data_IF_048853415031
#
_entry.id   IF_048853415031
#
_cell.length_a   1.000
_cell.length_b   1.000
_cell.length_c   1.000
_cell.angle_alpha   90.00
_cell.angle_beta   90.00
_cell.angle_gamma   90.00
#
_symmetry.space_group_name_H-M   'P 1'
#
loop_
_entity.id
_entity.type
_entity.pdbx_description
1 polymer ?
#
# COMPACT_ATOMS: atom_id res chain seq x y z
N UNK A 1 16.38 -0.58 14.20
CA UNK A 1 16.93 0.60 13.80
C UNK A 1 16.20 1.31 12.62
N UNK A 2 17.07 1.26 11.91
CA UNK A 2 17.17 2.08 10.56
C UNK A 2 15.39 2.03 9.65
N UNK A 3 14.60 0.71 9.92
CA UNK A 3 14.09 0.60 9.34
C UNK A 3 12.23 0.72 10.18
N UNK A 4 12.53 1.29 11.36
CA UNK A 4 11.49 2.17 12.37
C UNK A 4 11.36 3.79 11.82
N UNK A 5 13.54 4.00 12.18
CA UNK A 5 13.13 5.92 11.65
C UNK A 5 12.36 5.63 9.96
N UNK A 6 12.83 4.86 8.60
CA UNK A 6 12.29 4.95 7.68
C UNK A 6 10.72 5.00 7.62
N UNK A 7 10.12 3.74 8.31
CA UNK A 7 8.55 3.79 8.31
C UNK A 7 7.99 5.13 8.75
N UNK A 8 8.16 5.20 10.06
CA UNK A 8 8.30 6.58 10.35
C UNK A 8 7.93 7.91 9.69
N UNK A 9 9.22 8.11 9.07
CA UNK A 9 9.64 9.16 7.74
C UNK A 9 8.19 9.58 6.96
N UNK A 10 8.08 7.78 6.03
CA UNK A 10 7.50 7.51 5.13
C UNK A 10 5.98 7.80 5.60
N UNK A 11 5.71 7.28 7.07
CA UNK A 11 4.59 7.43 7.41
C UNK A 11 3.77 8.72 7.40
N UNK A 12 4.80 9.71 8.09
CA UNK A 12 4.78 11.34 8.55
C UNK A 12 4.63 11.85 6.83
N UNK A 13 4.74 11.68 5.79
CA UNK A 13 5.11 12.07 4.95
C UNK A 13 3.39 12.00 3.86
N UNK A 14 3.47 10.34 3.83
CA UNK A 14 1.69 10.43 4.03
C UNK A 14 0.72 11.05 4.62
N UNK A 15 0.66 11.10 5.98
CA UNK A 15 0.23 11.53 6.67
C UNK A 15 -0.15 13.34 6.18
N UNK A 16 1.30 13.91 5.97
CA UNK A 16 1.11 15.37 5.11
C UNK A 16 0.11 15.23 3.90
N UNK A 17 0.31 14.42 3.02
CA UNK A 17 -0.36 14.42 1.83
C UNK A 17 -1.77 14.15 2.18
N UNK A 18 -1.90 13.60 3.02
CA UNK A 18 -3.45 12.71 3.14
C UNK A 18 -4.02 14.42 3.62
N UNK A 19 -3.31 14.85 4.58
CA UNK A 19 -3.80 16.35 5.16
C UNK A 19 -3.73 17.31 4.11
N UNK A 20 -3.06 17.39 3.33
CA UNK A 20 -3.03 18.63 2.31
C UNK A 20 -4.63 18.13 1.15
N UNK A 21 -4.50 16.47 0.68
CA UNK A 21 -5.88 16.55 -0.31
C UNK A 21 -7.06 16.32 0.26
N UNK A 22 -7.18 16.71 1.62
CA UNK A 22 -8.73 16.86 2.36
C UNK A 22 -8.73 18.34 2.92
N UNK A 23 -8.22 19.02 2.99
CA UNK A 23 -7.55 20.19 3.04
C UNK A 23 -8.18 20.97 2.33
N UNK A 24 -7.45 20.52 1.35
CA UNK A 24 -7.62 21.20 -0.36
C UNK A 24 -9.25 20.86 -0.81
N UNK A 25 -9.55 19.65 -0.25
CA UNK A 25 -11.12 19.29 -1.17
C UNK A 25 -11.72 19.79 0.15
N UNK A 26 -11.94 20.39 1.57
CA UNK A 26 -12.86 20.88 2.33
C UNK A 26 -12.72 22.12 1.76
N UNK A 27 -11.45 23.01 2.09
CA UNK A 27 -11.98 24.32 1.38
C UNK A 27 -11.95 24.82 0.25
N UNK A 28 -12.30 23.70 -0.94
CA UNK A 28 -12.57 24.26 -1.93
C UNK A 28 -14.63 23.61 -2.55
N UNK A 29 -14.99 23.30 -1.18
CA UNK A 29 -16.41 22.58 -1.32
C UNK A 29 -17.18 23.26 -0.49
N UNK A 30 -18.47 24.04 -0.77
CA UNK A 30 -19.53 24.73 -0.17
C UNK A 30 -20.42 23.43 0.25
N UNK A 31 -20.44 22.59 0.22
CA UNK A 31 -21.33 21.18 0.09
C UNK A 31 -20.94 20.30 1.37
N UNK A 32 -21.80 19.59 2.70
CA UNK A 32 -21.39 18.65 3.45
C UNK A 32 -21.96 17.54 2.97
N UNK A 33 -22.38 16.97 1.55
CA UNK A 33 -23.26 15.85 0.97
C UNK A 33 -22.50 15.11 0.28
N UNK A 34 -21.11 15.91 -0.31
CA UNK A 34 -20.15 15.34 -1.19
C UNK A 34 -18.78 14.87 -0.43
N UNK A 35 -18.59 14.42 0.72
CA UNK A 35 -17.49 14.45 1.22
C UNK A 35 -17.71 12.47 1.39
N UNK A 36 -19.00 11.87 1.34
CA UNK A 36 -18.65 10.30 1.53
C UNK A 36 -18.94 9.40 0.26
N UNK A 37 -18.95 10.38 -0.84
CA UNK A 37 -19.50 9.75 -2.37
C UNK A 37 -17.96 9.68 -3.04
N UNK A 38 -16.90 10.80 -2.47
CA UNK A 38 -15.88 11.34 -3.52
C UNK A 38 -14.79 10.33 -3.35
N UNK A 39 -14.65 9.22 -4.30
CA UNK A 39 -13.44 8.02 -4.17
C UNK A 39 -12.51 8.53 -4.10
N UNK A 40 -11.49 9.85 -4.09
CA UNK A 40 -10.76 9.82 -3.96
C UNK A 40 -10.28 10.00 -1.58
N UNK A 41 -11.82 10.97 -1.71
CA UNK A 41 -11.62 10.97 -0.44
C UNK A 41 -11.53 9.56 0.58
N UNK A 42 -12.39 8.95 -0.33
CA UNK A 42 -12.31 7.39 0.95
C UNK A 42 -11.32 6.25 0.54
N UNK A 43 -10.24 6.76 -1.11
CA UNK A 43 -9.10 5.71 -0.71
C UNK A 43 -7.77 6.38 0.01
N UNK A 44 -8.13 7.86 0.08
CA UNK A 44 -7.09 8.46 1.13
C UNK A 44 -7.50 8.08 2.59
N UNK A 45 -8.69 8.29 3.01
CA UNK A 45 -8.79 7.65 4.44
C UNK A 45 -8.41 6.37 4.94
N UNK A 46 -8.76 5.21 4.09
CA UNK A 46 -8.66 4.29 3.81
C UNK A 46 -6.92 3.71 4.11
N UNK A 47 -6.18 4.46 3.07
CA UNK A 47 -5.05 4.41 2.63
C UNK A 47 -3.99 4.50 4.28
N UNK A 48 -4.74 5.52 4.95
CA UNK A 48 -4.06 6.55 5.73
C UNK A 48 -4.93 5.62 6.72
N UNK A 49 -5.99 4.92 7.06
CA UNK A 49 -5.86 4.24 8.65
C UNK A 49 -5.53 2.84 8.55
N UNK A 50 -4.91 2.52 7.24
CA UNK A 50 -4.21 0.77 7.50
C UNK A 50 -2.72 1.35 7.42
N UNK A 51 -2.20 2.11 6.89
CA UNK A 51 -0.64 2.30 6.95
C UNK A 51 -0.57 3.12 8.29
N UNK A 52 -1.86 3.64 9.01
CA UNK A 52 -1.07 4.19 10.49
C UNK A 52 -1.64 3.14 11.55
N UNK A 53 -2.49 2.10 11.03
CA UNK A 53 -2.53 0.46 11.20
C UNK A 53 -0.96 0.07 11.37
N UNK A 54 -0.31 -0.25 10.85
CA UNK A 54 0.27 -1.02 9.93
C UNK A 54 1.87 -0.19 10.93
N UNK A 55 1.98 1.25 10.59
CA UNK A 55 3.40 1.63 11.83
C UNK A 55 3.34 1.48 13.17
N UNK A 56 1.98 1.37 13.61
CA UNK A 56 1.38 1.88 15.09
C UNK A 56 1.99 0.51 15.30
N UNK A 57 1.57 -1.14 14.57
CA UNK A 57 2.45 -2.42 15.23
C UNK A 57 3.74 -2.67 15.15
N UNK A 58 4.90 -1.55 14.48
CA UNK A 58 6.12 -1.15 13.99
C UNK A 58 6.23 -0.87 15.55
N UNK A 59 5.79 0.26 15.63
CA UNK A 59 6.59 1.39 16.90
C UNK A 59 5.66 0.52 17.92
N UNK A 60 4.95 -0.50 18.33
CA UNK A 60 4.66 -1.36 19.54
C UNK A 60 5.64 -2.76 19.15
N UNK A 61 6.04 -3.27 18.35
CA UNK A 61 6.94 -4.35 18.23
C UNK A 61 8.53 -4.31 18.71
N UNK A 62 9.08 -2.62 18.10
CA UNK A 62 9.80 -1.59 18.91
C UNK A 62 10.07 -1.63 20.06
N UNK A 63 8.95 -0.68 20.66
CA UNK A 63 9.41 -1.09 22.14
C UNK A 63 8.72 -2.82 23.00
N UNK A 64 8.32 -3.66 22.17
CA UNK A 64 7.64 -4.75 22.96
C UNK A 64 9.52 -5.54 22.96
N UNK A 65 10.47 -5.41 21.58
CA UNK A 65 11.56 -5.80 21.33
C UNK A 65 13.15 -5.37 22.44
N UNK A 66 12.83 -3.74 22.59
CA UNK A 66 13.82 -3.07 23.47
C UNK A 66 13.06 -3.46 25.52
N UNK A 67 11.59 -3.14 25.57
CA UNK A 67 11.23 -3.58 26.94
C UNK A 67 11.31 -4.74 27.18
N UNK A 68 10.52 -5.77 26.66
CA UNK A 68 10.37 -7.01 27.34
C UNK A 68 11.33 -8.22 26.88
N UNK A 69 12.12 -8.05 25.83
CA UNK A 69 12.73 -9.02 25.13
C UNK A 69 14.08 -9.37 25.64
N UNK A 70 14.69 -10.37 26.37
CA UNK A 70 16.39 -10.57 26.67
C UNK A 70 16.97 -10.45 25.56
N UNK A 71 16.80 -11.27 24.00
CA UNK A 71 17.51 -11.11 23.10
C UNK A 71 16.86 -10.08 22.38
N UNK A 72 17.14 -8.96 21.70
CA UNK A 72 16.38 -7.81 20.58
C UNK A 72 16.40 -8.49 19.46
N UNK A 73 17.36 -9.38 19.09
CA UNK A 73 18.43 -9.94 17.53
C UNK A 73 17.20 -10.98 17.54
N UNK A 74 17.13 -12.22 18.63
CA UNK A 74 16.44 -13.08 18.68
C UNK A 74 14.86 -13.08 18.14
N UNK A 75 14.22 -12.01 18.80
CA UNK A 75 12.98 -11.31 18.94
C UNK A 75 12.56 -11.00 17.16
N UNK A 76 13.42 -10.43 16.53
CA UNK A 76 13.13 -10.21 15.00
C UNK A 76 13.55 -11.33 14.16
N UNK A 77 14.14 -12.48 14.78
CA UNK A 77 14.61 -13.69 13.97
C UNK A 77 13.27 -14.08 13.91
N UNK A 78 12.67 -14.02 14.98
CA UNK A 78 11.28 -15.08 15.03
C UNK A 78 10.16 -14.22 14.35
N UNK A 79 9.89 -14.72 13.33
CA UNK A 79 9.14 -14.63 12.15
C UNK A 79 7.53 -15.04 12.91
N UNK A 80 7.43 -15.97 13.40
CA UNK A 80 6.19 -16.35 13.72
C UNK A 80 5.38 -16.10 14.56
N UNK A 81 5.77 -14.57 15.05
CA UNK A 81 5.41 -13.40 15.95
C UNK A 81 3.57 -13.00 15.33
N UNK A 82 2.35 -13.33 15.81
CA UNK A 82 1.43 -12.74 14.82
C UNK A 82 1.11 -11.38 14.74
N UNK A 83 2.29 -10.83 15.65
CA UNK A 83 2.13 -9.27 14.97
C UNK A 83 2.79 -9.12 13.75
N UNK A 84 3.75 -9.86 13.45
CA UNK A 84 4.47 -9.53 12.22
C UNK A 84 3.85 -10.06 11.07
N UNK A 85 2.97 -11.35 10.96
CA UNK A 85 2.04 -11.12 10.27
C UNK A 85 0.85 -10.15 10.22
N UNK A 86 0.45 -10.27 11.14
CA UNK A 86 -0.50 -9.36 11.03
C UNK A 86 -0.07 -7.38 10.15
N UNK A 87 1.03 -6.86 11.12
CA UNK A 87 2.18 -5.93 10.27
C UNK A 87 1.76 -6.04 8.96
N UNK A 88 2.77 -7.63 8.44
CA UNK A 88 2.64 -7.77 6.90
C UNK A 88 1.06 -7.99 6.11
N UNK A 89 0.30 -8.36 6.72
CA UNK A 89 -0.93 -7.71 5.99
C UNK A 89 -1.59 -6.62 5.95
N UNK A 90 -1.55 -5.86 6.37
CA UNK A 90 -1.70 -4.35 6.62
C UNK A 90 -0.88 -4.07 5.27
N UNK A 91 0.26 -4.25 5.32
CA UNK A 91 0.80 -3.18 4.02
C UNK A 91 0.68 -3.90 3.12
N UNK A 92 0.40 -5.12 2.93
CA UNK A 92 -0.11 -5.69 1.26
C UNK A 92 -1.78 -5.27 1.35
N UNK A 93 -2.41 -4.89 2.20
CA UNK A 93 -3.77 -4.63 1.95
C UNK A 93 -3.51 -3.05 1.71
N UNK A 94 -2.48 -1.85 2.16
CA UNK A 94 -2.68 -0.88 1.86
C UNK A 94 -1.85 -0.79 0.71
N UNK A 95 -0.93 -1.22 0.04
CA UNK A 95 -0.51 -1.78 -1.66
C UNK A 95 -1.89 -1.81 -2.23
N UNK A 96 -2.50 -2.87 -1.79
CA UNK A 96 -4.13 -2.85 -2.83
C UNK A 96 -4.63 -1.93 -3.13
N UNK A 97 -5.05 -1.44 -1.94
CA UNK A 97 -6.06 0.29 -1.91
C UNK A 97 -5.34 0.93 -2.93
N UNK A 98 -4.13 1.10 -2.29
CA UNK A 98 -3.37 1.89 -3.45
C UNK A 98 -3.04 1.47 -4.70
N UNK A 99 -3.16 0.47 -5.42
CA UNK A 99 -3.23 0.32 -6.44
C UNK A 99 -4.92 0.10 -7.00
N UNK A 100 -5.71 -0.12 -6.34
CA UNK A 100 -7.11 -0.04 -6.59
C UNK A 100 -7.42 1.49 -7.18
N UNK A 101 -6.53 2.47 -6.23
CA UNK A 101 -7.30 4.05 -6.12
C UNK A 101 -6.49 4.23 -7.85
N UNK A 102 -5.31 4.03 -8.22
CA UNK A 102 -4.86 4.37 -8.98
C UNK A 102 -5.56 3.73 -10.22
N UNK A 103 -6.48 2.92 -10.63
CA UNK A 103 -6.87 2.05 -11.38
C UNK A 103 -8.11 2.70 -11.35
N UNK A 104 -9.10 2.77 -10.31
CA UNK A 104 -10.19 3.56 -10.62
C UNK A 104 -9.78 5.34 -10.86
N UNK A 105 -8.85 5.78 -11.03
CA UNK A 105 -8.72 6.86 -11.50
C UNK A 105 -8.16 6.93 -12.68
N UNK A 106 -7.11 5.95 -13.42
CA UNK A 106 -6.74 5.78 -14.76
C UNK A 106 -8.17 5.17 -15.58
N UNK A 107 -9.24 4.55 -15.20
CA UNK A 107 -10.28 4.11 -15.57
C UNK A 107 -10.73 5.46 -16.14
N UNK A 108 -11.10 6.60 -14.93
CA UNK A 108 -11.87 7.96 -15.47
C UNK A 108 -11.48 8.39 -16.25
N UNK A 109 -10.11 8.78 -16.45
CA UNK A 109 -9.29 9.90 -17.11
C UNK A 109 -9.25 8.79 -18.66
N UNK A 110 -9.73 7.38 -18.99
CA UNK A 110 -9.54 6.72 -19.95
C UNK A 110 -10.77 6.75 -20.52
N UNK A 111 -12.20 7.83 -20.23
CA UNK A 111 -13.16 7.31 -20.63
C UNK A 111 -13.90 6.09 -20.02
N UNK A 112 -13.44 5.23 -19.11
CA UNK A 112 -14.16 3.88 -18.25
C UNK A 112 -13.73 3.12 -20.24
N UNK A 113 -13.01 2.83 -20.31
CA UNK A 113 -12.38 2.36 -21.46
C UNK A 113 -11.59 0.72 -20.37
N UNK A 114 -12.26 -0.79 -20.57
CA UNK A 114 -11.85 -1.75 -20.01
C UNK A 114 -10.34 -2.30 -20.53
N UNK A 115 -10.04 -1.63 -21.56
CA UNK A 115 -8.75 -2.13 -22.30
C UNK A 115 -7.30 -1.59 -21.70
N UNK A 116 -7.68 -0.60 -21.21
CA UNK A 116 -6.12 -0.19 -20.57
C UNK A 116 -5.93 -0.69 -18.79
N UNK A 117 -7.03 -0.93 -18.43
CA UNK A 117 -7.03 -1.49 -16.86
C UNK A 117 -7.14 -2.73 -16.74
N UNK A 118 -7.47 -3.50 -18.04
CA UNK A 118 -6.97 -4.99 -17.52
C UNK A 118 -5.63 -5.39 -17.45
N UNK A 119 -4.18 -4.72 -17.89
CA UNK A 119 -2.94 -4.80 -17.32
C UNK A 119 -2.96 -4.53 -15.87
N UNK A 120 -3.39 -3.51 -15.31
CA UNK A 120 -2.95 -3.21 -13.96
C UNK A 120 -3.81 -4.06 -12.85
N UNK A 121 -5.42 -4.70 -13.11
CA UNK A 121 -6.30 -5.29 -12.41
C UNK A 121 -5.54 -6.64 -12.67
N UNK A 122 -4.85 -7.03 -13.54
CA UNK A 122 -3.93 -8.79 -13.65
C UNK A 122 -2.70 -8.75 -12.56
N UNK A 123 -2.45 -7.30 -12.53
CA UNK A 123 -1.10 -7.46 -11.62
C UNK A 123 -1.48 -7.10 -10.44
N UNK A 124 -2.65 -6.29 -9.99
CA UNK A 124 -3.00 -6.22 -8.42
C UNK A 124 -3.77 -7.89 -8.42
N UNK A 125 -3.93 -8.60 -8.71
CA UNK A 125 -4.08 -10.31 -8.92
C UNK A 125 -2.95 -10.90 -8.48
N UNK A 126 -1.96 -10.83 -9.41
CA UNK A 126 -0.69 -11.30 -8.96
C UNK A 126 -0.33 -10.60 -7.67
N UNK A 127 -0.01 -9.62 -7.46
CA UNK A 127 0.76 -9.44 -6.15
C UNK A 127 -0.68 -9.55 -5.09
N UNK A 128 -1.58 -9.66 -4.92
CA UNK A 128 -2.33 -10.51 -4.07
C UNK A 128 -1.61 -12.16 -4.20
N UNK A 129 -2.35 -12.69 -5.07
CA UNK A 129 -1.26 -14.34 -4.97
C UNK A 129 -0.44 -14.08 -4.02
N UNK A 130 0.62 -13.10 -4.89
CA UNK A 130 2.30 -13.46 -4.74
C UNK A 130 2.15 -12.66 -2.76
N UNK A 131 1.78 -11.89 -2.58
CA UNK A 131 1.16 -11.48 -0.99
C UNK A 131 0.61 -12.15 -0.46
N UNK A 132 -0.46 -12.91 -0.52
CA UNK A 132 -0.64 -14.93 0.50
C UNK A 132 0.35 -15.38 0.41
N UNK A 133 0.86 -15.58 -0.48
CA UNK A 133 2.04 -16.75 -0.54
C UNK A 133 3.45 -16.44 -0.19
N UNK A 134 3.84 -15.45 -0.01
CA UNK A 134 4.76 -14.86 1.12
C UNK A 134 4.68 -14.67 2.37
N UNK A 135 3.32 -14.36 3.10
CA UNK A 135 2.94 -14.63 4.34
C UNK A 135 2.97 -15.93 4.79
N UNK A 136 2.35 -16.67 3.78
CA UNK A 136 2.16 -17.86 4.37
C UNK A 136 3.49 -18.47 4.57
N UNK A 137 4.94 -18.52 3.60
CA UNK A 137 5.93 -18.57 4.08
C UNK A 137 6.74 -18.34 4.92
N UNK A 138 6.30 -16.78 5.37
CA UNK A 138 6.90 -16.29 6.45
C UNK A 138 6.16 -17.15 7.66
N UNK A 139 4.95 -18.16 8.04
CA UNK A 139 4.32 -17.85 9.02
C UNK A 139 5.46 -19.61 9.26
N UNK A 140 5.52 -20.29 8.39
CA UNK A 140 5.99 -21.44 8.54
C UNK A 140 7.86 -21.62 8.95
N UNK A 141 7.70 -22.65 10.36
CA UNK A 141 8.87 -22.95 11.05
C UNK A 141 9.78 -23.54 10.43
N UNK A 142 9.78 -24.15 9.45
CA UNK A 142 11.27 -23.90 8.49
C UNK A 142 10.84 -23.34 6.97
N UNK A 143 10.39 -21.69 6.97
CA UNK A 143 10.51 -21.11 5.92
C UNK A 143 11.67 -21.04 4.88
N UNK A 144 11.27 -21.90 3.21
CA UNK A 144 12.42 -22.18 3.01
C UNK A 144 13.25 -20.93 2.11
N UNK A 145 14.28 -21.08 1.40
CA UNK A 145 15.20 -20.20 1.30
C UNK A 145 14.30 -19.28 0.24
N UNK A 146 13.45 -19.42 -0.59
CA UNK A 146 13.00 -18.58 -1.48
C UNK A 146 11.99 -16.92 -0.68
N UNK A 147 11.78 -17.53 0.20
CA UNK A 147 10.75 -15.97 0.86
C UNK A 147 11.15 -14.68 0.25
N UNK A 148 12.85 -14.20 0.26
CA UNK A 148 12.82 -13.16 -0.02
C UNK A 148 12.89 -12.87 -1.68
N UNK A 149 12.90 -13.79 -2.69
CA UNK A 149 12.51 -13.85 -4.07
C UNK A 149 10.84 -13.81 -4.04
N UNK A 150 9.90 -14.27 -3.53
CA UNK A 150 8.83 -14.29 -3.65
C UNK A 150 8.55 -12.60 -3.34
N UNK A 151 9.03 -11.95 -2.23
CA UNK A 151 9.38 -10.31 -1.37
C UNK A 151 9.37 -9.38 -2.64
N UNK A 152 11.09 -10.10 -3.27
CA UNK A 152 11.69 -9.04 -4.22
C UNK A 152 10.14 -8.79 -5.29
N UNK A 153 9.91 -10.38 -6.21
CA UNK A 153 9.12 -10.08 -7.49
C UNK A 153 7.49 -9.59 -7.18
N UNK A 154 7.05 -9.59 -5.65
CA UNK A 154 5.65 -8.36 -5.12
C UNK A 154 5.98 -7.15 -5.68
N UNK A 155 7.54 -6.72 -5.49
CA UNK A 155 7.88 -5.38 -5.38
C UNK A 155 7.78 -5.02 -6.81
N UNK A 156 8.81 -6.06 -7.60
CA UNK A 156 8.54 -5.73 -9.27
C UNK A 156 7.18 -5.35 -9.75
N UNK A 157 6.27 -6.38 -9.32
CA UNK A 157 4.83 -6.22 -9.81
C UNK A 157 4.07 -4.88 -9.39
N UNK A 158 4.25 -4.36 -8.57
CA UNK A 158 3.85 -3.44 -7.72
C UNK A 158 4.78 -1.85 -8.27
N UNK A 159 5.78 -1.99 -8.87
CA UNK A 159 6.46 -0.92 -9.41
C UNK A 159 6.41 -0.56 -10.73
N UNK A 160 6.09 -2.07 -11.34
CA UNK A 160 6.20 -2.19 -12.87
C UNK A 160 4.25 -1.52 -13.13
N UNK A 161 3.32 -1.98 -12.11
CA UNK A 161 1.79 -1.38 -12.23
C UNK A 161 2.12 0.18 -11.97
N UNK A 162 3.08 0.91 -11.12
CA UNK A 162 3.18 2.24 -10.53
C UNK A 162 3.69 3.22 -12.05
N UNK A 163 4.83 2.06 -12.53
CA UNK A 163 5.25 2.71 -13.80
C UNK A 163 4.03 2.96 -15.02
N UNK A 164 3.62 1.53 -15.39
CA UNK A 164 2.26 1.39 -16.48
C UNK A 164 1.02 2.52 -16.18
N UNK A 165 0.79 2.74 -14.55
CA UNK A 165 -0.33 3.52 -14.68
C UNK A 165 0.33 4.91 -14.73
N UNK A 166 1.39 5.38 -14.50
CA UNK A 166 1.91 6.98 -14.50
C UNK A 166 1.94 7.10 -16.28
N UNK A 167 2.58 6.35 -16.80
CA UNK A 167 2.97 6.43 -18.28
C UNK A 167 1.40 6.15 -19.36
N UNK A 168 0.60 5.51 -18.62
CA UNK A 168 -0.67 5.89 -19.57
C UNK A 168 -1.74 6.84 -18.74
N UNK A 169 -1.32 7.17 -17.92
CA UNK A 169 -2.10 8.23 -17.73
C UNK A 169 -1.50 10.29 -18.34
N UNK A 170 0.15 10.00 -18.64
CA UNK A 170 0.34 10.83 -19.48
C UNK A 170 0.15 10.65 -21.26
N UNK A 171 0.38 9.27 -21.28
CA UNK A 171 -0.02 8.90 -22.98
C UNK A 171 -1.65 9.55 -22.71
N UNK A 172 -2.35 9.70 -22.10
CA UNK A 172 -4.06 10.39 -22.21
C UNK A 172 -4.09 11.89 -22.55
N UNK A 173 -2.94 12.64 -21.67
CA UNK A 173 -3.09 13.71 -22.42
C UNK A 173 -2.19 14.27 -23.33
N UNK A 174 -1.10 13.39 -23.74
CA UNK A 174 -0.97 13.87 -25.09
C UNK A 174 -1.80 13.56 -26.35
N UNK A 175 -2.64 12.39 -26.31
CA UNK A 175 -3.43 12.06 -27.38
C UNK A 175 -4.70 13.28 -27.41
N UNK A 176 -5.00 14.26 -26.60
CA UNK A 176 -5.79 14.77 -26.36
C UNK A 176 -7.67 14.14 -26.75
N UNK A 177 -8.78 14.59 -26.41
CA UNK A 177 -10.05 14.27 -25.95
C UNK A 177 -10.95 13.76 -26.85
N UNK A 178 -10.05 13.86 -28.13
CA UNK A 178 -10.63 13.26 -29.50
C UNK A 178 -10.62 11.87 -29.92
N UNK A 179 -9.57 11.38 -28.99
CA UNK A 179 -9.80 9.90 -29.06
C UNK A 179 -10.59 8.99 -27.92
#
# INVERSE_FOLDING_TARGET
MTVVVLESALYALLLVSACTTLYLRFSRHEVPNLLVWNPVVFFTILISATSGAHWTLTIVRFFNAFLCSADVKRFYLDNSQKTQTAGSLLSLTSILIGDAAIIHRLWLIWNRSLLVIVLPVMSCFALLINGCASIYLITQPLAPMPVGRWVEAGWTIALGNNVYCTGAVEGRFKLGPNV
#
